data_IF_679905420679
#
_entry.id   IF_679905420679
#
_cell.length_a   1.000
_cell.length_b   1.000
_cell.length_c   1.000
_cell.angle_alpha   90.00
_cell.angle_beta   90.00
_cell.angle_gamma   90.00
#
_symmetry.space_group_name_H-M   'P 1'
#
loop_
_entity.id
_entity.type
_entity.pdbx_description
1 polymer ?
#
# COMPACT_ATOMS: atom_id res chain seq x y z
N UNK A 1 34.12 -38.27 5.28
CA UNK A 1 33.18 -38.17 4.20
C UNK A 1 31.65 -37.93 4.10
N UNK A 2 31.20 -38.70 4.98
CA UNK A 2 30.04 -38.32 5.41
C UNK A 2 29.32 -37.20 6.33
N UNK A 3 29.86 -36.55 7.12
CA UNK A 3 30.48 -35.36 8.11
C UNK A 3 29.99 -34.17 7.32
N UNK A 4 31.13 -34.57 5.97
CA UNK A 4 31.37 -33.05 5.35
C UNK A 4 29.76 -32.85 4.62
N UNK A 5 29.15 -33.76 4.07
CA UNK A 5 27.50 -33.90 3.21
C UNK A 5 26.92 -33.50 3.79
N UNK A 6 27.18 -33.64 5.52
CA UNK A 6 25.97 -33.13 6.18
C UNK A 6 26.11 -31.98 6.55
N UNK A 7 27.21 -31.23 7.09
CA UNK A 7 27.41 -29.91 6.69
C UNK A 7 26.95 -28.87 5.60
N UNK A 8 27.20 -29.64 4.44
CA UNK A 8 26.49 -29.01 2.84
C UNK A 8 25.38 -28.97 2.88
N UNK A 9 24.64 -29.77 3.44
CA UNK A 9 23.35 -30.28 3.33
C UNK A 9 22.68 -28.90 4.33
N UNK A 10 22.40 -29.36 5.70
CA UNK A 10 22.82 -27.75 6.49
C UNK A 10 22.72 -26.71 5.82
N UNK A 11 23.97 -26.49 5.73
CA UNK A 11 24.25 -25.11 4.87
C UNK A 11 22.79 -24.89 3.46
N UNK A 12 23.10 -25.66 3.05
CA UNK A 12 21.49 -25.48 2.01
C UNK A 12 20.25 -25.33 2.27
N UNK A 13 19.93 -25.40 4.07
CA UNK A 13 18.47 -25.64 4.48
C UNK A 13 18.47 -23.82 5.15
N UNK A 14 19.37 -23.12 4.92
CA UNK A 14 19.41 -22.12 5.62
C UNK A 14 19.03 -20.80 4.60
N UNK A 15 18.40 -21.19 3.65
CA UNK A 15 17.43 -20.28 2.79
C UNK A 15 16.10 -19.79 3.30
N UNK A 16 16.85 -18.52 3.82
CA UNK A 16 15.36 -17.71 4.29
C UNK A 16 14.53 -17.25 3.11
N UNK A 17 13.58 -17.87 3.05
CA UNK A 17 12.56 -17.50 1.78
C UNK A 17 12.21 -15.79 2.50
N UNK A 18 12.95 -15.44 1.49
CA UNK A 18 12.51 -13.90 1.68
C UNK A 18 11.36 -13.39 1.58
N UNK A 19 10.27 -13.51 1.94
CA UNK A 19 8.91 -12.80 1.48
C UNK A 19 9.13 -11.76 0.53
N UNK A 20 8.40 -11.95 -0.65
CA UNK A 20 8.38 -11.32 -1.86
C UNK A 20 7.09 -10.34 -1.88
N UNK A 21 7.26 -9.07 -1.48
CA UNK A 21 6.21 -7.98 -1.50
C UNK A 21 5.65 -8.02 -2.87
N UNK A 22 4.49 -8.47 -3.19
CA UNK A 22 4.33 -8.32 -4.62
C UNK A 22 3.21 -7.92 -4.77
N UNK A 23 2.82 -6.10 -4.24
CA UNK A 23 1.44 -5.82 -4.29
C UNK A 23 1.79 -4.26 -4.35
N UNK A 24 1.20 -3.19 -4.86
CA UNK A 24 1.25 -1.92 -4.70
C UNK A 24 0.95 -1.00 -4.28
N UNK A 25 -0.81 -1.71 -4.03
CA UNK A 25 -1.15 -0.70 -3.00
C UNK A 25 -1.64 -1.68 -1.55
N UNK A 26 -1.63 -2.68 -1.89
CA UNK A 26 -2.14 -3.25 -0.19
C UNK A 26 -0.24 -4.64 0.34
N UNK A 27 -0.51 -4.10 1.47
CA UNK A 27 0.84 -5.15 2.17
C UNK A 27 0.63 -6.90 1.83
N UNK A 28 1.47 -7.39 1.76
CA UNK A 28 0.90 -8.59 2.54
C UNK A 28 1.39 -9.33 3.87
N UNK A 29 1.42 -9.85 4.30
CA UNK A 29 1.19 -10.69 5.36
C UNK A 29 2.49 -11.18 6.61
N UNK A 30 3.45 -10.73 5.11
CA UNK A 30 4.94 -10.81 5.31
C UNK A 30 5.49 -9.47 6.06
N UNK A 31 6.71 -9.59 7.30
CA UNK A 31 7.60 -8.85 7.45
C UNK A 31 8.44 -8.65 6.93
N UNK A 32 8.84 -7.71 7.00
CA UNK A 32 10.52 -7.01 7.34
C UNK A 32 11.16 -8.24 8.03
N UNK A 33 12.25 -8.77 7.68
CA UNK A 33 13.33 -9.47 8.64
C UNK A 33 14.10 -8.62 10.07
N UNK A 34 13.98 -9.24 10.80
CA UNK A 34 14.56 -8.24 12.21
C UNK A 34 16.18 -7.74 11.49
N UNK A 35 16.36 -6.81 12.18
CA UNK A 35 17.71 -5.75 11.09
C UNK A 35 17.73 -4.97 10.26
N UNK A 36 16.50 -5.38 9.48
CA UNK A 36 16.48 -4.92 7.89
C UNK A 36 15.95 -4.01 8.01
N UNK A 37 16.41 -2.77 7.05
CA UNK A 37 15.39 -1.47 6.88
C UNK A 37 15.08 -1.21 4.96
N UNK A 38 13.60 -1.32 5.13
CA UNK A 38 13.58 -0.96 3.72
C UNK A 38 13.13 0.03 2.95
N UNK A 39 13.74 1.53 1.96
CA UNK A 39 13.39 2.41 2.07
C UNK A 39 12.41 2.38 0.79
N UNK A 40 11.20 2.77 0.62
CA UNK A 40 10.66 3.35 -0.35
C UNK A 40 9.96 4.55 -0.68
N UNK A 41 9.71 4.67 -1.93
CA UNK A 41 9.28 5.81 -3.22
C UNK A 41 8.06 5.58 -3.80
N UNK A 42 6.95 6.27 -3.23
CA UNK A 42 5.57 5.68 -3.91
C UNK A 42 5.81 7.64 -4.71
N UNK A 43 5.12 7.31 -5.89
CA UNK A 43 4.76 8.38 -6.79
C UNK A 43 3.53 7.91 -7.29
N UNK A 44 2.27 8.73 -7.12
CA UNK A 44 1.14 8.93 -7.37
C UNK A 44 0.95 10.13 -8.31
N UNK A 45 -0.07 9.87 -9.96
CA UNK A 45 -0.43 10.62 -10.81
C UNK A 45 -1.86 10.06 -10.98
N UNK A 46 -2.91 11.87 -10.45
CA UNK A 46 -4.01 11.22 -10.64
C UNK A 46 -4.63 12.17 -11.64
N UNK A 47 -4.81 11.46 -12.66
CA UNK A 47 -5.61 12.19 -13.73
C UNK A 47 -7.19 12.56 -13.47
N UNK A 48 -7.54 14.29 -13.46
CA UNK A 48 -8.49 15.13 -13.39
C UNK A 48 -9.38 14.65 -14.83
N UNK A 49 -10.87 14.57 -14.46
CA UNK A 49 -11.43 14.45 -15.74
C UNK A 49 -11.67 15.84 -15.89
N UNK A 50 -11.97 16.03 -17.65
CA UNK A 50 -11.70 17.08 -18.48
C UNK A 50 -12.89 17.96 -18.15
N UNK A 51 -13.78 17.73 -17.33
CA UNK A 51 -15.03 18.36 -16.84
C UNK A 51 -14.36 19.49 -16.01
N UNK A 52 -13.58 19.42 -15.60
CA UNK A 52 -12.76 20.68 -14.68
C UNK A 52 -12.87 22.00 -15.45
N UNK A 53 -12.88 23.25 -14.12
CA UNK A 53 -13.44 24.46 -15.13
C UNK A 53 -12.07 25.02 -15.50
N UNK A 54 -12.26 25.87 -16.62
CA UNK A 54 -11.06 26.54 -17.49
C UNK A 54 -9.60 26.89 -16.61
N UNK A 55 -8.87 26.57 -16.24
CA UNK A 55 -7.51 27.07 -15.15
C UNK A 55 -7.72 26.16 -14.33
N UNK A 56 -8.31 25.08 -14.19
CA UNK A 56 -7.81 23.90 -13.05
C UNK A 56 -6.37 22.83 -13.80
N UNK A 57 -5.80 22.51 -12.56
CA UNK A 57 -4.95 21.67 -12.73
C UNK A 57 -5.08 20.15 -13.39
N UNK A 58 -5.26 19.71 -14.67
CA UNK A 58 -5.18 18.53 -15.46
C UNK A 58 -4.89 17.20 -14.50
N UNK A 59 -3.63 17.35 -13.59
CA UNK A 59 -3.54 16.33 -13.05
C UNK A 59 -2.68 16.79 -11.32
N UNK A 60 -2.81 15.82 -10.60
CA UNK A 60 -2.05 15.98 -9.43
C UNK A 60 -1.06 14.74 -8.89
N UNK A 61 0.15 14.84 -8.52
CA UNK A 61 1.27 14.24 -8.28
C UNK A 61 1.05 14.76 -6.35
N UNK A 62 1.23 13.37 -6.22
CA UNK A 62 2.19 12.42 -4.25
C UNK A 62 3.02 11.91 -4.94
N UNK A 63 4.39 12.22 -3.92
CA UNK A 63 5.51 11.82 -3.27
C UNK A 63 5.53 11.44 -2.21
N UNK A 64 5.40 9.85 -2.11
CA UNK A 64 5.57 9.68 -0.07
C UNK A 64 6.85 8.68 -0.34
N UNK A 65 8.01 8.90 0.49
CA UNK A 65 8.95 8.30 0.90
C UNK A 65 8.64 7.43 2.10
N UNK A 66 8.50 6.56 2.44
CA UNK A 66 8.74 5.73 2.91
C UNK A 66 10.22 4.67 3.75
N UNK A 67 9.68 5.11 5.01
CA UNK A 67 11.33 3.93 5.56
C UNK A 67 10.25 2.76 6.82
N UNK A 68 10.70 1.78 6.52
CA UNK A 68 10.26 0.90 7.23
C UNK A 68 11.35 -0.25 7.70
N UNK A 69 11.30 -0.80 9.28
CA UNK A 69 12.03 -1.65 9.91
C UNK A 69 11.37 -2.42 10.68
N UNK A 70 12.82 -3.87 10.44
CA UNK A 70 12.26 -4.90 11.17
C UNK A 70 12.67 -4.95 12.19
N UNK A 71 11.42 -4.75 13.74
CA UNK A 71 12.61 -4.59 14.79
C UNK A 71 12.81 -6.25 15.23
N UNK A 72 11.19 -6.51 15.08
CA UNK A 72 12.12 -8.32 15.15
C UNK A 72 11.69 -8.85 14.49
N UNK A 73 11.32 -10.74 14.42
CA UNK A 73 10.71 -11.60 13.62
C UNK A 73 9.20 -11.43 13.43
N UNK A 74 8.76 -10.99 14.36
CA UNK A 74 7.03 -10.39 14.82
C UNK A 74 6.72 -9.17 14.41
N UNK A 75 7.51 -8.36 14.22
CA UNK A 75 7.37 -6.45 14.75
C UNK A 75 7.89 -6.26 13.71
N UNK A 76 7.03 -5.47 12.63
CA UNK A 76 7.72 -4.18 12.01
C UNK A 76 7.41 -2.84 12.00
N UNK A 77 7.55 -1.95 11.73
CA UNK A 77 7.44 -0.67 11.76
C UNK A 77 7.50 0.35 10.73
N UNK A 78 6.59 1.28 10.27
CA UNK A 78 7.08 2.23 9.00
C UNK A 78 6.97 3.57 9.35
N UNK A 79 7.15 4.47 8.84
CA UNK A 79 7.12 5.87 8.42
C UNK A 79 6.78 6.29 7.47
N UNK A 80 5.67 6.96 7.19
CA UNK A 80 6.21 7.74 5.98
C UNK A 80 5.35 8.79 5.92
N UNK A 81 5.85 10.08 4.79
CA UNK A 81 6.01 11.22 4.53
C UNK A 81 5.12 11.60 3.12
N UNK A 82 4.81 12.49 2.83
CA UNK A 82 3.83 12.61 1.87
C UNK A 82 4.08 14.23 1.89
N UNK A 83 4.29 14.16 0.42
CA UNK A 83 4.66 16.02 -0.23
C UNK A 83 3.69 15.72 -1.60
N UNK A 84 2.76 16.81 -1.74
CA UNK A 84 1.80 16.57 -2.78
C UNK A 84 1.87 18.18 -3.03
N UNK A 85 1.85 18.45 -4.61
CA UNK A 85 0.93 19.04 -5.32
C UNK A 85 -0.57 19.30 -4.94
N UNK A 86 -1.25 20.35 -4.39
CA UNK A 86 -2.92 19.96 -4.00
C UNK A 86 -3.44 20.49 -5.04
N UNK A 87 -3.90 19.57 -5.84
CA UNK A 87 -5.11 19.92 -7.21
C UNK A 87 -6.28 20.50 -6.91
N UNK A 88 -6.97 20.31 -5.92
CA UNK A 88 -7.98 20.84 -5.19
C UNK A 88 -7.70 22.04 -4.44
N UNK A 89 -6.71 23.09 -4.62
CA UNK A 89 -6.38 23.72 -4.03
C UNK A 89 -6.18 25.58 -5.03
N UNK A 90 -6.93 26.02 -4.84
CA UNK A 90 -6.73 28.08 -5.26
C UNK A 90 -5.33 27.95 -5.61
N UNK A 91 -4.58 27.61 -4.64
CA UNK A 91 -3.22 27.82 -4.71
C UNK A 91 -2.55 26.61 -4.93
N UNK A 92 -2.07 26.20 -5.83
CA UNK A 92 -1.15 24.81 -6.14
C UNK A 92 0.37 24.79 -5.45
N UNK A 93 0.34 24.87 -4.20
CA UNK A 93 1.97 25.16 -3.79
C UNK A 93 2.19 23.06 -3.54
N UNK A 94 3.01 23.22 -4.18
CA UNK A 94 3.53 21.77 -3.24
C UNK A 94 4.52 21.88 -1.85
N UNK A 95 4.24 20.87 -1.44
CA UNK A 95 4.55 21.03 0.58
C UNK A 95 4.09 19.87 0.86
N UNK A 96 4.81 20.28 2.11
CA UNK A 96 4.76 18.77 2.96
C UNK A 96 3.32 18.69 3.42
N UNK A 97 2.46 17.76 3.27
CA UNK A 97 0.84 17.28 3.57
C UNK A 97 0.73 16.35 4.70
N UNK A 98 1.69 15.90 5.13
CA UNK A 98 1.05 15.19 6.41
C UNK A 98 2.49 13.95 6.39
N UNK A 99 2.04 13.02 7.55
CA UNK A 99 2.39 11.66 7.68
C UNK A 99 1.85 10.46 8.02
N UNK A 100 2.26 9.24 7.98
CA UNK A 100 1.59 8.02 8.65
C UNK A 100 2.85 7.53 9.08
N UNK A 101 2.20 6.74 9.88
CA UNK A 101 2.99 5.36 10.89
C UNK A 101 2.36 4.18 10.91
N UNK A 102 2.97 3.39 10.76
CA UNK A 102 2.13 1.57 10.84
C UNK A 102 2.56 0.47 11.04
N UNK A 103 2.53 -0.11 12.06
CA UNK A 103 3.19 -0.81 12.72
C UNK A 103 2.39 -2.76 12.11
N UNK A 104 2.80 -3.31 11.82
CA UNK A 104 2.38 -5.42 11.53
C UNK A 104 3.03 -6.35 12.43
N UNK A 105 2.35 -6.87 12.85
CA UNK A 105 2.51 -7.77 13.99
C UNK A 105 2.05 -8.75 13.40
N UNK A 106 3.30 -10.27 12.76
CA UNK A 106 2.92 -11.55 13.01
C UNK A 106 1.87 -12.36 13.72
N UNK A 107 1.03 -13.10 13.46
CA UNK A 107 -0.12 -13.95 14.19
C UNK A 107 0.29 -15.36 13.86
N UNK A 108 0.33 -15.18 13.05
CA UNK A 108 1.09 -17.16 12.62
C UNK A 108 1.88 -17.06 11.39
N UNK A 109 2.78 -18.03 11.30
CA UNK A 109 3.57 -18.02 9.97
C UNK A 109 3.50 -19.47 10.00
N UNK A 110 3.35 -20.59 8.81
CA UNK A 110 3.23 -21.80 8.26
C UNK A 110 4.06 -21.82 7.15
N UNK A 111 5.03 -22.70 7.35
CA UNK A 111 6.31 -22.49 6.22
C UNK A 111 6.01 -24.44 5.57
N UNK A 112 5.34 -24.98 4.56
CA UNK A 112 5.28 -25.74 3.99
C UNK A 112 6.27 -26.03 2.65
N UNK A 113 6.10 -26.92 1.95
CA UNK A 113 7.33 -27.23 1.03
C UNK A 113 6.34 -26.48 -0.32
N UNK A 114 5.42 -26.78 -0.48
CA UNK A 114 4.23 -26.78 -1.22
C UNK A 114 3.85 -25.27 -1.11
N UNK A 115 3.56 -24.44 0.08
CA UNK A 115 2.64 -23.84 0.41
C UNK A 115 2.99 -22.69 1.60
N UNK A 116 3.16 -21.70 1.74
CA UNK A 116 3.16 -20.68 2.80
C UNK A 116 2.01 -20.05 3.34
N UNK A 117 1.87 -20.21 4.38
CA UNK A 117 0.26 -19.02 5.38
C UNK A 117 1.19 -18.21 6.15
N UNK A 118 0.43 -16.89 6.02
CA UNK A 118 0.81 -16.00 6.96
C UNK A 118 -0.30 -15.65 7.37
N UNK A 119 -0.40 -15.01 8.51
CA UNK A 119 -1.60 -14.09 9.19
C UNK A 119 -0.65 -12.40 10.06
N UNK A 120 -1.09 -11.74 9.86
CA UNK A 120 -0.49 -10.66 10.57
C UNK A 120 -1.80 -9.34 10.61
N UNK A 121 -1.70 -8.76 12.09
CA UNK A 121 -2.42 -7.64 12.69
C UNK A 121 -2.07 -6.42 12.02
N UNK A 122 -2.51 -5.47 11.81
CA UNK A 122 -1.72 -4.08 12.01
C UNK A 122 -2.18 -2.79 12.18
N UNK A 123 -1.47 -2.05 12.75
CA UNK A 123 -2.34 -0.54 13.31
C UNK A 123 -1.53 0.78 12.00
N UNK A 124 -2.43 1.40 11.52
CA UNK A 124 -2.24 2.42 10.33
C UNK A 124 -2.92 3.69 11.57
N UNK A 125 -1.73 4.79 11.51
CA UNK A 125 -2.17 6.05 11.85
C UNK A 125 -1.77 6.83 10.75
N UNK A 126 -2.41 8.03 10.58
CA UNK A 126 -2.03 9.09 9.56
C UNK A 126 -2.79 10.36 10.06
N UNK A 127 -2.00 11.53 9.98
CA UNK A 127 -2.27 12.56 10.23
C UNK A 127 -1.88 13.82 8.65
N UNK A 128 -2.41 14.05 7.94
CA UNK A 128 -2.66 14.72 6.67
C UNK A 128 -3.03 15.89 6.44
N UNK A 129 -2.62 16.95 5.97
CA UNK A 129 -3.07 18.22 5.99
C UNK A 129 -4.00 17.99 5.01
N UNK A 130 -5.37 19.63 5.63
CA UNK A 130 -6.49 18.94 5.08
C UNK A 130 -5.97 19.59 3.31
N UNK A 131 -7.46 19.20 2.50
CA UNK A 131 -7.22 19.06 1.23
C UNK A 131 -8.31 20.43 1.28
N UNK A 132 -8.08 21.94 1.52
CA UNK A 132 -9.17 22.79 1.28
C UNK A 132 -9.36 23.13 -0.32
N UNK A 133 -10.51 22.95 -0.81
CA UNK A 133 -10.45 23.56 -2.06
C UNK A 133 -12.17 23.47 -1.91
N UNK A 134 -12.64 24.68 -2.77
CA UNK A 134 -13.76 25.36 -3.10
C UNK A 134 -14.57 24.12 -4.13
N UNK A 135 -13.65 23.45 -4.97
CA UNK A 135 -13.97 22.71 -6.49
C UNK A 135 -14.10 21.46 -5.86
N UNK A 136 -14.98 20.97 -4.65
CA UNK A 136 -15.37 19.76 -4.38
C UNK A 136 -16.35 19.19 -5.02
N UNK A 137 -17.26 19.94 -6.45
CA UNK A 137 -18.31 19.25 -6.58
C UNK A 137 -18.09 18.46 -7.94
N UNK A 138 -17.09 18.39 -8.54
CA UNK A 138 -16.40 17.12 -9.14
C UNK A 138 -16.25 16.27 -8.75
N UNK A 139 -15.26 15.99 -7.84
CA UNK A 139 -14.72 14.68 -7.57
C UNK A 139 -15.00 14.39 -5.92
N UNK A 140 -14.97 13.05 -5.56
CA UNK A 140 -15.62 12.70 -4.13
C UNK A 140 -13.97 11.83 -3.56
N UNK A 141 -14.18 12.66 -2.76
CA UNK A 141 -12.78 12.33 -1.82
C UNK A 141 -13.13 10.56 -1.31
N UNK A 142 -11.80 10.16 -1.43
CA UNK A 142 -11.17 9.16 -1.19
C UNK A 142 -11.26 8.80 0.57
N UNK A 143 -11.60 8.33 1.24
CA UNK A 143 -11.10 8.17 2.56
C UNK A 143 -10.17 7.30 2.98
N UNK A 144 -9.43 7.45 2.33
CA UNK A 144 -8.01 6.23 2.81
C UNK A 144 -6.44 7.07 3.47
N UNK A 145 -6.77 6.25 4.18
CA UNK A 145 -5.28 6.60 5.22
C UNK A 145 -4.40 6.75 4.82
N UNK A 146 -3.86 6.28 3.60
CA UNK A 146 -2.29 6.54 2.58
C UNK A 146 -2.12 7.61 2.66
N UNK A 147 -3.21 8.36 1.79
CA UNK A 147 -2.21 9.88 1.54
C UNK A 147 -3.73 11.39 1.77
N UNK A 148 -5.09 10.62 2.09
CA UNK A 148 -5.79 11.81 1.93
C UNK A 148 -6.42 11.81 3.06
N UNK A 149 -6.88 11.24 3.84
CA UNK A 149 -7.55 11.50 5.24
C UNK A 149 -6.51 11.32 6.63
N UNK A 150 -6.86 11.99 7.76
CA UNK A 150 -6.52 11.34 8.92
C UNK A 150 -7.03 10.51 9.75
N UNK A 151 -6.73 9.89 10.85
CA UNK A 151 -7.35 8.87 11.08
C UNK A 151 -6.70 7.66 11.75
N UNK A 152 -6.73 6.70 12.35
CA UNK A 152 -6.73 5.46 12.78
C UNK A 152 -7.35 4.30 12.04
N UNK A 153 -6.45 3.38 12.02
CA UNK A 153 -7.28 1.94 10.98
C UNK A 153 -6.51 0.43 12.12
N UNK A 154 -7.05 -0.35 12.24
CA UNK A 154 -6.70 -1.89 12.37
C UNK A 154 -7.37 -2.59 12.28
N UNK A 155 -6.91 -3.64 11.58
CA UNK A 155 -7.13 -4.71 10.94
C UNK A 155 -6.22 -6.38 10.39
N UNK A 156 -6.36 -6.52 9.80
CA UNK A 156 -5.83 -8.01 9.82
C UNK A 156 -5.62 -8.36 8.09
N UNK A 157 -4.33 -9.24 7.87
CA UNK A 157 -3.69 -9.61 6.39
C UNK A 157 -3.66 -11.09 6.82
N UNK A 158 -4.32 -11.50 5.60
CA UNK A 158 -4.04 -12.93 5.32
C UNK A 158 -3.33 -13.13 4.03
N UNK A 159 -2.59 -14.16 4.13
CA UNK A 159 -1.44 -14.23 2.48
C UNK A 159 -1.14 -15.93 2.47
N UNK A 160 -1.57 -16.30 1.24
CA UNK A 160 -1.20 -17.72 0.83
C UNK A 160 -0.56 -17.85 -0.20
N UNK A 161 0.50 -18.40 -0.13
CA UNK A 161 1.54 -18.10 -1.30
C UNK A 161 1.74 -19.48 -1.75
N UNK A 162 1.59 -20.12 -3.00
CA UNK A 162 1.34 -20.77 -3.20
C UNK A 162 2.14 -21.34 -4.68
N UNK A 163 3.08 -21.69 -4.66
CA UNK A 163 4.38 -21.98 -5.58
C UNK A 163 4.73 -20.55 -6.00
N UNK A 164 4.23 -19.69 -7.14
CA UNK A 164 4.33 -18.89 -7.54
C UNK A 164 3.38 -17.72 -8.01
N UNK A 165 2.31 -18.40 -7.10
CA UNK A 165 0.85 -18.05 -7.20
C UNK A 165 0.73 -17.35 -5.85
N UNK A 166 0.60 -15.69 -5.25
CA UNK A 166 0.51 -15.49 -3.92
C UNK A 166 -1.05 -14.77 -3.79
N UNK A 167 -1.40 -15.03 -2.73
CA UNK A 167 -3.02 -14.56 -2.47
C UNK A 167 -2.86 -13.77 -0.98
N UNK A 168 -3.29 -12.36 -1.34
CA UNK A 168 -3.67 -12.02 0.25
C UNK A 168 -5.00 -11.37 0.16
N UNK A 169 -5.64 -11.19 1.36
CA UNK A 169 -7.01 -10.49 1.43
C UNK A 169 -6.51 -9.54 2.95
N UNK A 170 -7.17 -8.45 3.06
CA UNK A 170 -6.71 -7.76 3.92
C UNK A 170 -8.18 -7.10 4.54
N UNK A 171 -8.76 -6.53 5.52
CA UNK A 171 -9.48 -6.31 6.17
C UNK A 171 -9.16 -5.28 7.20
N UNK A 172 -9.69 -4.40 7.55
CA UNK A 172 -9.67 -3.08 7.87
C UNK A 172 -10.33 -2.39 8.68
N UNK A 173 -10.39 -1.95 9.75
CA UNK A 173 -11.65 -0.87 10.26
C UNK A 173 -10.99 0.12 10.85
N UNK A 174 -11.40 1.37 10.21
CA UNK A 174 -10.80 2.57 10.34
C UNK A 174 -12.05 3.51 11.23
N UNK A 175 -10.99 4.67 11.68
CA UNK A 175 -11.97 5.97 12.64
C UNK A 175 -11.35 6.85 11.46
N UNK A 176 -11.72 7.71 10.71
CA UNK A 176 -11.58 8.87 9.98
C UNK A 176 -11.97 10.41 10.40
N UNK A 177 -10.96 10.79 10.76
CA UNK A 177 -11.00 12.29 11.45
C UNK A 177 -11.06 13.27 10.24
N UNK A 178 -12.44 13.77 10.44
CA UNK A 178 -12.53 15.05 9.69
C UNK A 178 -12.73 16.41 10.25
N UNK A 179 -11.51 16.62 10.16
CA UNK A 179 -11.26 18.29 11.13
C UNK A 179 -10.84 19.26 9.99
N UNK A 180 -11.81 20.05 9.65
CA UNK A 180 -12.00 21.04 8.57
C UNK A 180 -11.29 22.29 9.16
N UNK A 181 -10.51 23.22 8.66
CA UNK A 181 -10.15 24.84 9.11
C UNK A 181 -10.59 25.74 9.17
N UNK A 182 -11.62 25.73 9.07
CA UNK A 182 -12.58 27.17 8.48
C UNK A 182 -14.00 26.59 9.71
N UNK A 183 -14.44 25.74 9.61
CA UNK A 183 -15.65 25.36 10.45
C UNK A 183 -16.78 25.14 9.35
N UNK A 184 -16.75 25.21 8.30
CA UNK A 184 -17.64 25.40 7.37
C UNK A 184 -18.15 23.92 7.06
N UNK A 185 -17.43 23.20 7.40
CA UNK A 185 -18.23 21.36 6.77
C UNK A 185 -18.08 20.47 8.38
N UNK A 186 -19.01 20.26 8.26
CA UNK A 186 -19.29 19.13 9.49
C UNK A 186 -18.06 17.78 10.14
N UNK A 187 -18.01 18.49 11.14
CA UNK A 187 -16.06 17.98 11.42
C UNK A 187 -16.57 16.95 12.30
N UNK A 188 -17.78 15.99 11.74
CA UNK A 188 -18.01 14.50 12.03
C UNK A 188 -16.97 13.42 11.87
N UNK A 189 -16.15 13.09 13.20
CA UNK A 189 -15.90 11.98 11.87
C UNK A 189 -16.33 10.67 12.36
N UNK A 190 -15.46 9.76 11.15
CA UNK A 190 -16.62 8.60 10.60
C UNK A 190 -16.19 7.30 10.54
N UNK A 191 -16.71 6.51 10.83
CA UNK A 191 -16.38 5.06 10.70
C UNK A 191 -16.56 4.29 9.66
N UNK A 192 -15.22 3.99 9.00
CA UNK A 192 -14.98 3.22 7.40
C UNK A 192 -14.57 1.44 7.99
N UNK A 193 -15.14 0.53 6.73
CA UNK A 193 -14.51 -0.51 6.83
C UNK A 193 -13.36 -0.56 5.31
N UNK A 194 -12.66 -1.20 5.18
CA UNK A 194 -11.11 -1.42 3.90
C UNK A 194 -10.94 -2.97 4.17
N UNK A 195 -11.53 -3.23 2.83
CA UNK A 195 -10.90 -4.46 2.11
C UNK A 195 -10.71 -4.68 0.93
N UNK A 196 -9.25 -5.77 0.79
CA UNK A 196 -8.86 -6.01 -0.31
C UNK A 196 -8.63 -7.48 -0.53
N UNK A 197 -8.32 -8.05 -1.83
CA UNK A 197 -8.31 -9.07 -2.43
C UNK A 197 -7.29 -9.20 -3.62
N UNK A 198 -6.02 -9.42 -3.39
CA UNK A 198 -4.56 -9.07 -4.44
C UNK A 198 -4.49 -10.50 -4.64
N UNK A 199 -4.00 -10.37 -6.15
CA UNK A 199 -3.42 -11.77 -6.31
C UNK A 199 -2.30 -11.38 -7.36
N UNK A 200 -0.84 -12.20 -6.98
CA UNK A 200 -0.01 -12.01 -7.94
C UNK A 200 0.76 -13.35 -8.45
N UNK A 201 1.42 -13.15 -8.78
CA UNK A 201 1.93 -14.49 -10.29
C UNK A 201 3.62 -14.23 -10.72
N UNK A 202 4.43 -14.47 -10.21
CA UNK A 202 5.68 -14.86 -10.89
C UNK A 202 5.73 -15.12 -12.12
N UNK A 203 5.63 -14.59 -13.38
CA UNK A 203 6.05 -14.82 -14.52
C UNK A 203 7.28 -15.54 -14.61
N UNK A 204 8.19 -14.62 -14.48
CA UNK A 204 9.75 -14.94 -14.93
C UNK A 204 10.70 -14.98 -13.34
N UNK A 205 11.88 -15.10 -13.45
CA UNK A 205 12.08 -16.27 -14.24
C UNK A 205 11.05 -17.68 -13.98
N UNK A 206 11.34 -19.13 -15.42
CA UNK A 206 10.32 -19.82 -14.69
C UNK A 206 11.09 -21.05 -13.88
N UNK A 207 12.95 -21.20 -14.19
CA UNK A 207 13.46 -22.12 -13.13
C UNK A 207 14.66 -20.92 -12.69
N UNK A 208 15.09 -20.49 -11.09
CA UNK A 208 15.77 -20.05 -10.72
C UNK A 208 17.08 -20.91 -10.87
N UNK A 209 17.91 -19.75 -11.18
CA UNK A 209 19.63 -20.12 -11.14
C UNK A 209 20.34 -19.65 -10.01
N UNK A 210 19.83 -18.28 -9.88
CA UNK A 210 20.29 -17.22 -8.81
C UNK A 210 19.46 -16.38 -8.48
N UNK A 211 19.90 -16.04 -7.49
CA UNK A 211 19.18 -14.86 -6.75
C UNK A 211 19.63 -13.23 -7.50
N UNK A 212 20.55 -13.66 -8.41
CA UNK A 212 20.71 -12.10 -9.06
C UNK A 212 19.93 -11.89 -10.64
N UNK A 213 19.28 -12.59 -10.67
CA UNK A 213 18.25 -12.81 -11.69
C UNK A 213 16.95 -12.12 -11.33
N UNK A 214 17.09 -10.88 -12.51
CA UNK A 214 15.68 -9.98 -12.49
C UNK A 214 14.08 -11.34 -12.13
N UNK A 215 13.45 -10.90 -11.52
CA UNK A 215 11.96 -11.27 -11.48
C UNK A 215 10.91 -10.45 -12.13
N UNK A 216 10.15 -10.65 -12.59
CA UNK A 216 8.76 -10.02 -13.67
C UNK A 216 7.93 -10.69 -12.61
N UNK A 217 7.17 -9.91 -11.98
CA UNK A 217 5.39 -10.77 -11.59
C UNK A 217 4.59 -9.64 -12.47
N UNK A 218 3.15 -10.31 -12.53
CA UNK A 218 2.10 -9.26 -12.58
C UNK A 218 1.31 -9.73 -11.40
N UNK A 219 0.64 -8.78 -11.31
CA UNK A 219 -0.79 -8.59 -10.05
C UNK A 219 -2.16 -7.41 -10.14
N UNK A 220 -2.98 -8.43 -9.70
CA UNK A 220 -4.31 -7.58 -9.62
C UNK A 220 -4.63 -7.33 -8.34
N UNK A 221 -4.99 -6.37 -8.05
CA UNK A 221 -5.68 -5.77 -6.84
C UNK A 221 -7.39 -5.47 -6.80
N UNK A 222 -8.37 -5.70 -6.28
CA UNK A 222 -9.52 -5.46 -5.71
C UNK A 222 -9.82 -4.59 -4.15
N UNK A 223 -9.68 -3.41 -4.49
CA UNK A 223 -9.83 -2.84 -3.28
C UNK A 223 -11.73 -1.98 -3.19
N UNK A 224 -12.27 -2.35 -1.94
CA UNK A 224 -13.05 -1.91 -1.92
C UNK A 224 -13.03 -0.80 -0.05
N UNK A 225 -13.77 0.39 -0.16
CA UNK A 225 -14.06 0.99 0.84
C UNK A 225 -15.13 1.16 1.16
N UNK A 226 -16.28 0.71 2.75
CA UNK A 226 -17.35 1.70 3.19
C UNK A 226 -17.22 2.53 4.21
N UNK A 227 -18.26 3.57 3.96
CA UNK A 227 -18.33 4.16 5.21
C UNK A 227 -20.07 3.40 5.97
N UNK A 228 -19.24 3.11 7.24
CA UNK A 228 -20.55 2.51 8.08
C UNK A 228 -21.26 3.59 8.65
N UNK A 229 -21.17 4.74 9.05
CA UNK A 229 -21.50 5.99 9.98
C UNK A 229 -22.68 6.13 9.01
N UNK A 230 -23.76 6.69 9.91
CA UNK A 230 -25.35 7.00 8.93
C UNK A 230 -24.93 8.56 8.73
N UNK A 231 -24.51 8.92 9.54
CA UNK A 231 -23.85 10.22 9.03
C UNK A 231 -22.64 10.70 8.32
N UNK A 232 -22.11 11.31 7.53
CA UNK A 232 -21.02 11.16 7.10
C UNK A 232 -21.15 12.81 6.31
N UNK A 233 -19.45 13.41 5.81
CA UNK A 233 -19.57 14.65 4.58
C UNK A 233 -20.19 14.35 3.53
N UNK A 234 -20.53 15.34 2.84
CA UNK A 234 -21.47 15.14 1.22
C UNK A 234 -20.47 14.67 0.09
N UNK A 235 -19.11 15.23 0.90
CA UNK A 235 -18.00 14.68 -0.31
C UNK A 235 -17.33 13.52 -0.31
N UNK A 236 -17.89 12.84 0.56
CA UNK A 236 -17.62 10.96 0.70
C UNK A 236 -18.36 10.27 -0.26
N UNK A 237 -18.11 9.39 -1.31
CA UNK A 237 -18.84 8.38 -1.28
C UNK A 237 -18.88 6.90 -0.78
N UNK A 238 -20.33 6.72 -0.14
CA UNK A 238 -20.40 5.80 0.81
C UNK A 238 -20.12 4.55 0.99
N UNK A 239 -20.01 4.17 -0.82
CA UNK A 239 -18.99 2.26 -1.29
C UNK A 239 -18.08 3.15 -2.36
N UNK A 240 -17.06 2.95 -2.15
CA UNK A 240 -15.93 2.89 -3.47
C UNK A 240 -15.03 1.56 -3.76
N UNK A 241 -15.25 1.01 -4.72
CA UNK A 241 -14.40 0.18 -5.31
C UNK A 241 -13.51 0.77 -6.45
N UNK A 242 -12.20 -0.12 -6.41
CA UNK A 242 -11.11 0.16 -7.30
C UNK A 242 -10.48 -1.20 -7.52
N UNK A 243 -10.22 -1.45 -9.01
CA UNK A 243 -9.97 -2.41 -9.84
C UNK A 243 -8.20 -1.84 -9.75
N UNK A 244 -7.10 -2.77 -9.82
CA UNK A 244 -5.91 -1.92 -9.68
C UNK A 244 -4.79 -3.09 -10.56
N UNK A 245 -4.97 -3.42 -11.54
CA UNK A 245 -3.69 -4.34 -12.57
C UNK A 245 -2.37 -3.56 -11.99
N UNK A 246 -1.33 -4.61 -12.05
CA UNK A 246 -0.04 -4.07 -11.93
C UNK A 246 1.06 -4.89 -12.16
N UNK A 247 2.62 -4.39 -12.88
CA UNK A 247 3.66 -5.37 -12.68
C UNK A 247 4.86 -5.20 -11.75
N UNK A 248 5.50 -5.66 -11.64
CA UNK A 248 7.15 -5.90 -10.49
C UNK A 248 8.12 -6.18 -11.04
N UNK A 249 8.95 -5.93 -11.22
CA UNK A 249 10.55 -6.16 -11.37
C UNK A 249 11.50 -6.25 -10.07
N UNK A 250 11.76 -6.77 -9.64
CA UNK A 250 12.48 -7.84 -8.48
C UNK A 250 14.08 -7.81 -9.02
N UNK A 251 14.85 -6.70 -9.01
CA UNK A 251 16.32 -6.76 -9.45
C UNK A 251 17.41 -7.04 -8.60
N UNK A 252 18.36 -8.07 -8.62
CA UNK A 252 19.50 -8.66 -7.11
C UNK A 252 18.34 -8.83 -5.94
N UNK A 253 17.39 -8.89 -5.95
CA UNK A 253 16.79 -9.65 -4.80
C UNK A 253 16.67 -8.46 -3.51
N UNK A 254 16.98 -7.00 -4.18
CA UNK A 254 17.17 -6.04 -3.37
C UNK A 254 16.49 -4.80 -3.74
N UNK A 255 16.34 -4.46 -4.93
CA UNK A 255 15.97 -3.40 -5.57
C UNK A 255 14.72 -4.00 -6.46
N UNK A 256 13.58 -3.34 -6.14
CA UNK A 256 11.93 -3.35 -6.96
C UNK A 256 11.54 -1.83 -7.58
N UNK A 257 11.03 -2.31 -8.70
CA UNK A 257 10.14 -1.04 -9.40
C UNK A 257 8.29 -2.04 -9.85
N UNK A 258 7.75 -1.29 -8.72
CA UNK A 258 6.32 -1.49 -9.72
C UNK A 258 5.85 -0.15 -9.84
N UNK A 259 4.53 -1.11 -11.33
CA UNK A 259 4.02 0.20 -12.13
C UNK A 259 2.25 -0.61 -11.78
N UNK A 260 1.47 0.33 -11.36
CA UNK A 260 -0.11 -0.07 -11.61
C UNK A 260 -1.16 1.37 -11.84
N UNK A 261 -2.49 1.06 -11.89
CA UNK A 261 -2.39 1.65 -12.10
C UNK A 261 -4.43 1.63 -11.40
N UNK A 262 -4.96 2.44 -10.99
CA UNK A 262 -6.18 2.47 -10.33
C UNK A 262 -7.27 3.32 -10.94
N UNK A 263 -8.22 1.87 -11.10
CA UNK A 263 -9.55 1.96 -12.07
C UNK A 263 -10.69 2.38 -11.16
N UNK A 264 -11.08 3.45 -10.84
CA UNK A 264 -11.75 3.84 -10.11
C UNK A 264 -13.79 4.09 -10.69
N UNK A 265 -15.01 3.53 -10.24
CA UNK A 265 -15.72 3.77 -10.60
C UNK A 265 -16.67 5.21 -9.85
N UNK A 266 -16.81 5.63 -10.76
CA UNK A 266 -18.29 7.02 -10.29
C UNK A 266 -17.05 7.89 -10.34
N UNK A 267 -17.27 9.24 -9.55
CA UNK A 267 -17.28 10.34 -9.36
C UNK A 267 -15.40 10.83 -8.67
N UNK A 268 -14.51 9.43 -8.95
CA UNK A 268 -13.38 9.00 -8.69
C UNK A 268 -11.90 9.68 -9.73
N UNK A 269 -11.09 10.07 -9.70
CA UNK A 269 -10.29 10.07 -10.52
C UNK A 269 -9.32 8.56 -10.74
N UNK A 270 -9.08 8.30 -11.75
CA UNK A 270 -7.99 6.99 -12.02
C UNK A 270 -6.71 7.48 -11.80
N UNK A 271 -5.83 6.45 -11.20
CA UNK A 271 -4.45 7.13 -10.80
C UNK A 271 -3.30 6.03 -11.66
N UNK A 272 -2.30 6.72 -12.19
CA UNK A 272 -0.65 6.12 -12.31
C UNK A 272 -0.20 5.80 -11.03
N UNK A 273 0.71 4.90 -10.53
CA UNK A 273 1.17 4.36 -9.46
C UNK A 273 2.32 3.72 -9.94
N UNK A 274 3.91 4.14 -9.48
CA UNK A 274 5.03 3.88 -9.76
C UNK A 274 5.47 4.16 -7.79
N UNK A 275 5.98 2.49 -7.52
CA UNK A 275 6.98 2.37 -6.59
C UNK A 275 8.37 1.75 -6.71
N UNK A 276 9.15 2.40 -6.42
CA UNK A 276 10.72 2.13 -5.90
C UNK A 276 11.24 1.77 -4.47
N UNK A 277 11.38 0.75 -4.47
CA UNK A 277 11.91 -0.26 -2.93
C UNK A 277 13.20 -0.80 -2.95
N UNK A 278 13.97 -0.28 -2.24
CA UNK A 278 15.20 -0.62 -1.96
C UNK A 278 15.43 -1.11 -0.60
N UNK A 279 16.10 -2.29 -0.18
CA UNK A 279 16.12 -3.14 1.37
C UNK A 279 17.74 -2.79 1.55
N UNK A 280 18.13 -2.70 2.72
CA UNK A 280 19.31 -2.50 3.44
C UNK A 280 19.01 -3.93 4.10
N UNK A 281 19.85 -4.30 4.52
CA UNK A 281 20.78 -5.43 5.55
C UNK A 281 21.67 -5.27 6.34
#
# INVERSE_FOLDING_TARGET
MKLQYTVFLLLLLSFSSYSQELYINTEPASLIPKGTKVVRLHHHSIFLNEDSEPGSQSSARILIPQISYGISKNIMVSAAFQISNNPFDISPNSGFNGFKLYSKQRILSTDKQKYHTRLSSFIKYANHGKWNSPNYKFMKNNYDLDFQDSGLELGLIATQLIKKLAVSVTSGFGVISNKTSDGTFDDKNFNSWHNSISAGYLLFPRKYKSYKQTNFNIYLEYLTSSILSSQYPSRYSKFISTLAPGVQFIIMSRSRLDFGYKIRKGEMANEFLVKLTYIIY
#
